data_IF_580473257915
#
_entry.id   IF_580473257915
#
_cell.length_a   1.000
_cell.length_b   1.000
_cell.length_c   1.000
_cell.angle_alpha   90.00
_cell.angle_beta   90.00
_cell.angle_gamma   90.00
#
_symmetry.space_group_name_H-M   'P 1'
#
loop_
_entity.id
_entity.type
_entity.pdbx_description
1 polymer ?
#
# COMPACT_ATOMS: atom_id res chain seq x y z
N UNK A 1 -12.62 -28.08 -20.73
CA UNK A 1 -12.80 -27.01 -20.09
C UNK A 1 -11.90 -26.10 -21.01
N UNK A 2 -12.36 -24.58 -21.23
CA UNK A 2 -11.47 -23.54 -22.50
C UNK A 2 -10.47 -23.08 -22.39
N UNK A 3 -9.27 -23.23 -22.29
CA UNK A 3 -7.94 -22.70 -22.01
C UNK A 3 -7.58 -21.62 -22.65
N UNK A 4 -6.41 -20.85 -22.19
CA UNK A 4 -5.94 -19.95 -23.10
C UNK A 4 -5.86 -20.41 -24.23
N UNK A 5 -4.95 -21.38 -24.96
CA UNK A 5 -4.82 -21.33 -26.01
C UNK A 5 -6.11 -21.34 -26.70
N UNK A 6 -7.23 -22.12 -26.56
CA UNK A 6 -8.11 -22.14 -27.63
C UNK A 6 -9.35 -20.71 -27.05
N UNK A 7 -8.90 -20.38 -26.23
CA UNK A 7 -9.05 -18.48 -26.72
C UNK A 7 -8.28 -17.98 -27.27
N UNK A 8 -7.17 -17.97 -27.24
CA UNK A 8 -6.14 -17.38 -28.26
C UNK A 8 -6.31 -17.55 -30.08
N UNK A 9 -6.83 -19.19 -30.06
CA UNK A 9 -7.29 -19.42 -31.59
C UNK A 9 -8.30 -18.88 -31.65
N UNK A 10 -9.36 -18.41 -30.78
CA UNK A 10 -10.67 -17.81 -30.98
C UNK A 10 -10.77 -16.30 -31.54
N UNK A 11 -9.88 -15.64 -30.46
CA UNK A 11 -9.25 -14.33 -30.58
C UNK A 11 -8.34 -13.69 -32.46
N UNK A 12 -7.84 -15.05 -32.93
CA UNK A 12 -7.43 -15.10 -34.46
C UNK A 12 -8.71 -14.77 -35.13
N UNK A 13 -9.61 -15.94 -35.23
CA UNK A 13 -10.72 -15.42 -35.83
C UNK A 13 -11.30 -14.72 -35.71
N UNK A 14 -11.41 -14.03 -34.33
CA UNK A 14 -12.43 -13.02 -33.88
C UNK A 14 -11.75 -11.63 -35.10
N UNK A 15 -10.39 -11.78 -34.79
CA UNK A 15 -9.98 -10.58 -35.75
C UNK A 15 -10.14 -10.46 -37.09
N UNK A 16 -10.02 -11.72 -37.82
CA UNK A 16 -10.41 -12.27 -39.15
C UNK A 16 -11.66 -11.77 -39.61
N UNK A 17 -12.78 -11.72 -38.62
CA UNK A 17 -14.38 -11.43 -38.80
C UNK A 17 -14.76 -10.08 -39.26
N UNK A 18 -15.44 -10.25 -40.17
CA UNK A 18 -16.13 -8.73 -40.35
C UNK A 18 -16.94 -7.97 -38.76
N UNK A 19 -17.78 -8.66 -38.23
CA UNK A 19 -17.80 -8.22 -37.51
C UNK A 19 -17.41 -8.23 -35.76
N UNK A 20 -15.92 -8.90 -35.96
CA UNK A 20 -14.68 -7.90 -34.66
C UNK A 20 -13.71 -7.62 -35.39
N UNK A 21 -13.78 -7.39 -36.33
CA UNK A 21 -12.56 -7.00 -37.35
C UNK A 21 -11.87 -5.79 -36.60
N UNK A 22 -12.49 -4.71 -35.76
CA UNK A 22 -11.93 -3.54 -35.25
C UNK A 22 -11.07 -3.84 -33.95
N UNK A 23 -11.30 -5.34 -33.87
CA UNK A 23 -9.98 -5.92 -32.56
C UNK A 23 -8.81 -5.95 -33.57
N UNK A 24 -8.65 -5.67 -34.70
CA UNK A 24 -7.17 -5.73 -35.53
C UNK A 24 -6.99 -4.62 -35.49
N UNK A 25 -7.35 -3.22 -35.35
CA UNK A 25 -6.86 -1.80 -35.40
C UNK A 25 -6.00 -1.71 -34.00
N UNK A 26 -5.83 -2.41 -33.58
CA UNK A 26 -5.16 -2.62 -32.11
C UNK A 26 -3.98 -3.74 -31.89
N UNK A 27 -3.28 -3.71 -30.90
CA UNK A 27 -2.07 -4.74 -30.76
C UNK A 27 -2.86 -5.74 -30.24
N UNK A 28 -2.16 -6.76 -30.52
CA UNK A 28 -2.67 -8.19 -30.45
C UNK A 28 -2.29 -8.75 -28.98
N UNK A 29 -0.99 -8.48 -28.33
CA UNK A 29 -0.56 -8.22 -27.33
C UNK A 29 -1.30 -7.82 -26.06
N UNK A 30 -2.25 -6.57 -26.06
CA UNK A 30 -2.60 -6.59 -25.09
C UNK A 30 -4.37 -7.19 -24.82
N UNK A 31 -4.46 -7.98 -25.97
CA UNK A 31 -5.63 -8.29 -26.06
C UNK A 31 -5.54 -10.33 -25.52
N UNK A 32 -4.20 -10.55 -26.39
CA UNK A 32 -3.85 -11.67 -25.66
C UNK A 32 -3.98 -11.60 -23.68
N UNK A 33 -2.69 -10.75 -23.16
CA UNK A 33 -2.77 -10.97 -21.87
C UNK A 33 -4.08 -10.43 -21.24
N UNK A 34 -4.96 -9.81 -22.27
CA UNK A 34 -6.20 -9.79 -20.76
C UNK A 34 -7.08 -11.17 -21.15
N UNK A 35 -6.79 -12.47 -22.10
CA UNK A 35 -7.44 -13.64 -21.96
C UNK A 35 -6.40 -14.33 -20.93
N UNK A 36 -5.04 -13.87 -20.93
CA UNK A 36 -4.23 -14.50 -19.85
C UNK A 36 -4.83 -14.73 -18.41
N UNK A 37 -4.87 -13.34 -18.22
CA UNK A 37 -5.99 -12.48 -16.62
C UNK A 37 -7.19 -13.37 -16.53
N UNK A 38 -7.64 -13.40 -17.63
CA UNK A 38 -9.11 -14.10 -17.34
C UNK A 38 -8.69 -16.15 -17.21
N UNK A 39 -8.02 -16.20 -17.50
CA UNK A 39 -7.24 -17.89 -17.43
C UNK A 39 -7.04 -17.59 -16.03
N UNK A 40 -6.04 -16.45 -15.43
CA UNK A 40 -5.39 -16.76 -13.92
C UNK A 40 -6.69 -16.65 -13.02
N UNK A 41 -7.82 -15.72 -13.62
CA UNK A 41 -8.81 -15.23 -12.32
C UNK A 41 -9.68 -16.40 -12.16
N UNK A 42 -9.51 -17.61 -13.28
CA UNK A 42 -10.41 -19.04 -13.36
C UNK A 42 -9.80 -19.89 -12.64
N UNK A 43 -8.12 -19.90 -12.53
CA UNK A 43 -7.10 -20.38 -11.89
C UNK A 43 -7.70 -20.47 -10.48
N UNK A 44 -7.41 -19.16 -10.37
CA UNK A 44 -7.41 -18.69 -8.65
C UNK A 44 -9.11 -19.09 -7.95
N UNK A 45 -10.11 -18.73 -8.69
CA UNK A 45 -11.54 -19.51 -8.69
C UNK A 45 -11.63 -20.87 -8.07
N UNK A 46 -10.56 -21.38 -9.09
CA UNK A 46 -10.79 -22.96 -8.71
C UNK A 46 -10.07 -23.57 -7.35
N UNK A 47 -9.17 -22.78 -7.40
CA UNK A 47 -8.34 -23.38 -6.00
C UNK A 47 -8.56 -22.43 -4.84
N UNK A 48 -9.80 -21.76 -5.12
CA UNK A 48 -10.44 -21.01 -3.39
C UNK A 48 -9.79 -19.97 -3.22
N UNK A 49 -8.48 -19.37 -3.74
CA UNK A 49 -8.22 -18.21 -3.11
C UNK A 49 -8.52 -16.93 -3.45
N UNK A 50 -9.64 -17.01 -4.74
CA UNK A 50 -10.57 -15.88 -5.51
C UNK A 50 -11.88 -16.24 -5.23
N UNK A 51 -13.12 -15.08 -5.53
CA UNK A 51 -14.29 -15.28 -5.33
C UNK A 51 -13.82 -15.25 -7.24
N UNK A 52 -15.70 -15.98 -7.58
CA UNK A 52 -16.33 -15.91 -8.97
C UNK A 52 -15.45 -14.40 -10.09
N UNK A 53 -15.07 -14.86 -11.41
CA UNK A 53 -14.42 -13.48 -12.08
C UNK A 53 -15.48 -12.67 -12.47
N UNK A 54 -15.77 -11.43 -12.14
CA UNK A 54 -16.35 -10.59 -12.47
C UNK A 54 -16.14 -9.53 -14.19
N UNK A 55 -17.11 -9.71 -14.56
CA UNK A 55 -16.94 -8.61 -16.06
C UNK A 55 -16.46 -7.31 -15.46
N UNK A 56 -15.50 -6.63 -16.19
CA UNK A 56 -14.91 -5.51 -16.47
C UNK A 56 -16.15 -4.71 -17.14
N UNK A 57 -15.87 -3.75 -16.41
CA UNK A 57 -16.87 -2.47 -17.25
C UNK A 57 -16.36 -1.35 -16.96
N UNK A 58 -16.21 -0.52 -18.07
CA UNK A 58 -15.86 0.99 -18.47
C UNK A 58 -15.93 1.48 -17.49
N UNK A 59 -17.20 1.82 -17.02
CA UNK A 59 -17.42 2.95 -15.80
C UNK A 59 -16.72 2.47 -14.29
N UNK A 60 -16.83 1.28 -14.25
CA UNK A 60 -16.21 0.50 -12.69
C UNK A 60 -14.26 0.37 -13.03
N UNK A 61 -14.17 0.09 -13.85
CA UNK A 61 -12.91 -0.90 -13.99
C UNK A 61 -11.67 -0.13 -14.49
N UNK A 62 -10.67 0.28 -13.53
CA UNK A 62 -9.63 0.81 -13.93
C UNK A 62 -8.81 0.51 -15.50
N UNK A 63 -9.10 1.32 -16.45
CA UNK A 63 -8.16 1.40 -17.70
C UNK A 63 -6.42 1.29 -17.36
N UNK A 64 -6.74 -0.13 -17.99
CA UNK A 64 -5.12 -1.09 -18.37
C UNK A 64 -4.69 -1.84 -19.02
N UNK A 65 -4.04 -1.69 -19.87
CA UNK A 65 -3.16 -2.76 -21.05
C UNK A 65 -1.83 -2.77 -20.40
N UNK A 66 -1.52 -4.34 -20.50
CA UNK A 66 -0.08 -5.18 -20.31
C UNK A 66 0.15 -5.44 -21.67
N UNK A 67 1.44 -5.17 -22.14
CA UNK A 67 2.46 -5.76 -22.94
C UNK A 67 3.48 -6.53 -22.68
N UNK A 68 3.56 -7.48 -22.99
CA UNK A 68 4.69 -8.76 -22.80
C UNK A 68 5.78 -7.99 -23.94
N UNK A 69 6.87 -8.45 -23.63
CA UNK A 69 8.26 -8.28 -24.39
C UNK A 69 7.87 -8.29 -26.21
N UNK A 70 6.99 -9.28 -26.78
CA UNK A 70 6.75 -8.90 -28.24
C UNK A 70 6.21 -7.52 -28.56
N UNK A 71 4.92 -7.11 -27.20
CA UNK A 71 4.27 -5.49 -27.94
C UNK A 71 5.15 -4.49 -27.28
N UNK A 72 6.72 -4.45 -26.95
CA UNK A 72 6.94 -3.27 -27.26
C UNK A 72 8.48 -3.27 -27.87
N UNK A 73 8.95 -1.94 -28.04
CA UNK A 73 10.74 -1.74 -27.98
C UNK A 73 10.79 -0.33 -27.67
N UNK A 74 12.54 -0.56 -27.31
CA UNK A 74 12.96 0.36 -26.30
C UNK A 74 14.14 0.72 -27.80
N UNK A 75 14.23 1.82 -27.89
CA UNK A 75 15.03 2.81 -28.90
C UNK A 75 15.50 3.73 -28.36
N UNK A 76 16.93 4.42 -28.24
CA UNK A 76 17.59 5.53 -27.70
C UNK A 76 17.14 6.07 -26.49
N UNK A 77 16.59 5.05 -25.35
CA UNK A 77 15.90 5.48 -24.26
C UNK A 77 14.28 5.65 -23.98
N UNK A 78 14.00 5.54 -25.51
CA UNK A 78 12.31 6.03 -25.64
C UNK A 78 11.34 4.62 -25.80
N UNK A 79 10.35 4.77 -25.39
CA UNK A 79 8.97 3.38 -25.26
C UNK A 79 8.18 3.56 -26.46
N UNK A 80 8.57 2.74 -27.54
CA UNK A 80 7.25 2.37 -28.40
C UNK A 80 6.41 1.51 -28.12
N UNK A 81 5.07 1.14 -28.03
CA UNK A 81 4.18 0.78 -28.30
C UNK A 81 3.63 0.12 -29.19
N UNK A 82 3.51 -1.78 -29.29
CA UNK A 82 2.92 -2.30 -31.08
C UNK A 82 2.05 -1.22 -31.58
N UNK A 83 2.47 -0.70 -32.39
CA UNK A 83 0.64 -0.01 -33.47
C UNK A 83 1.01 0.78 -33.09
N UNK A 84 2.09 2.00 -32.40
CA UNK A 84 2.18 3.51 -32.15
C UNK A 84 3.55 3.44 -32.82
N UNK A 85 3.12 4.69 -33.54
CA UNK A 85 4.15 5.36 -34.33
C UNK A 85 5.46 6.31 -33.83
N UNK A 86 4.77 7.00 -32.78
CA UNK A 86 5.54 7.89 -31.94
C UNK A 86 5.81 6.88 -30.48
N UNK A 87 6.92 7.16 -29.30
CA UNK A 87 7.29 7.14 -28.61
C UNK A 87 6.17 7.30 -27.55
N UNK A 88 6.09 7.04 -25.92
CA UNK A 88 5.38 7.52 -25.18
C UNK A 88 6.01 8.48 -24.50
N UNK A 89 5.60 9.99 -24.24
CA UNK A 89 5.99 10.90 -23.25
C UNK A 89 6.20 10.62 -21.75
N UNK A 90 7.41 10.46 -21.37
CA UNK A 90 7.44 9.86 -20.21
C UNK A 90 7.96 10.31 -19.05
N UNK A 91 7.52 11.13 -18.20
CA UNK A 91 8.01 11.73 -16.57
C UNK A 91 8.96 10.66 -15.84
N UNK A 92 9.60 10.20 -16.22
CA UNK A 92 10.93 9.27 -15.14
C UNK A 92 11.07 9.86 -13.73
N UNK A 93 10.37 8.79 -12.81
CA UNK A 93 10.23 9.16 -11.18
C UNK A 93 11.67 8.27 -10.82
N UNK A 94 12.21 7.67 -11.47
CA UNK A 94 13.67 7.00 -11.04
C UNK A 94 14.64 6.66 -12.17
N UNK A 95 16.01 6.51 -11.98
CA UNK A 95 16.72 5.75 -12.80
C UNK A 95 16.19 4.16 -12.97
N UNK A 96 16.41 3.36 -14.24
CA UNK A 96 16.14 1.91 -14.13
C UNK A 96 16.58 1.53 -15.43
N UNK A 97 17.10 0.51 -15.40
CA UNK A 97 17.59 -0.28 -16.76
C UNK A 97 15.99 -0.79 -17.61
N UNK A 98 15.62 0.10 -18.38
CA UNK A 98 14.80 -0.01 -19.37
C UNK A 98 14.84 -0.88 -20.38
N UNK A 99 16.04 -1.21 -20.64
CA UNK A 99 16.24 -2.27 -21.47
C UNK A 99 16.09 -3.80 -21.07
N UNK A 100 15.82 -4.21 -19.97
CA UNK A 100 15.76 -5.21 -19.21
C UNK A 100 14.26 -5.43 -18.83
N UNK A 101 13.41 -4.30 -18.72
CA UNK A 101 11.69 -4.97 -18.69
C UNK A 101 11.58 -5.61 -20.14
N UNK A 102 10.54 -6.47 -19.15
CA UNK A 102 10.54 -7.70 -19.82
C UNK A 102 8.64 -7.39 -20.23
N UNK A 103 8.00 -6.72 -19.10
CA UNK A 103 6.68 -6.04 -19.12
C UNK A 103 6.30 -4.91 -19.44
N UNK A 104 5.51 -4.00 -19.80
CA UNK A 104 4.72 -2.65 -19.60
C UNK A 104 3.62 -2.98 -19.24
N UNK A 105 3.28 -2.00 -18.55
CA UNK A 105 1.32 -1.96 -18.33
C UNK A 105 1.61 -0.41 -17.97
N UNK A 106 0.46 0.02 -19.11
CA UNK A 106 0.00 1.27 -19.13
C UNK A 106 -1.53 1.25 -18.19
N UNK A 107 -1.65 2.62 -17.78
CA UNK A 107 -2.75 3.11 -16.70
C UNK A 107 -3.53 4.41 -16.91
N UNK A 108 -4.41 3.90 -16.87
CA UNK A 108 -5.16 5.24 -16.57
C UNK A 108 -6.09 5.23 -15.29
N UNK A 109 -5.72 6.29 -14.12
CA UNK A 109 -6.65 5.78 -12.91
C UNK A 109 -7.88 7.58 -12.83
N UNK A 110 -8.55 6.99 -12.03
CA UNK A 110 -9.98 7.43 -12.08
C UNK A 110 -9.80 9.12 -11.95
N UNK A 111 -8.39 9.49 -11.96
CA UNK A 111 -8.35 11.35 -12.02
C UNK A 111 -7.93 11.62 -13.45
N UNK A 112 -8.07 10.65 -14.38
CA UNK A 112 -7.56 11.16 -15.91
C UNK A 112 -6.05 11.49 -15.93
N UNK A 113 -4.91 10.20 -15.04
CA UNK A 113 -3.77 10.68 -15.01
C UNK A 113 -3.13 9.57 -15.61
N UNK A 114 -2.69 8.94 -16.60
CA UNK A 114 -1.82 8.26 -17.00
C UNK A 114 -0.52 7.92 -16.94
N UNK A 115 -0.13 6.64 -16.07
CA UNK A 115 0.94 5.51 -15.62
C UNK A 115 1.37 4.67 -16.67
N UNK A 116 2.96 4.57 -16.34
CA UNK A 116 3.25 3.12 -16.93
C UNK A 116 4.14 2.77 -15.81
N UNK A 117 3.99 1.54 -15.77
CA UNK A 117 5.08 0.61 -14.57
C UNK A 117 5.86 -0.36 -15.94
N UNK A 118 7.29 -0.09 -15.80
CA UNK A 118 8.06 -1.59 -16.28
C UNK A 118 8.45 -2.65 -15.49
N UNK A 119 8.23 -3.56 -15.56
CA UNK A 119 8.86 -5.19 -14.81
C UNK A 119 10.37 -5.01 -15.32
N UNK A 120 11.39 -4.47 -14.57
CA UNK A 120 13.01 -4.37 -14.80
C UNK A 120 13.34 -5.46 -13.42
N UNK A 121 14.38 -5.89 -14.62
CA UNK A 121 15.40 -6.81 -13.34
C UNK A 121 16.22 -5.79 -12.57
N UNK A 122 16.67 -5.39 -10.82
CA UNK A 122 17.31 -4.80 -10.26
C UNK A 122 17.99 -4.80 -9.39
N UNK A 123 18.88 -4.97 -8.85
CA UNK A 123 19.83 -5.02 -8.02
C UNK A 123 19.75 -4.11 -6.91
N UNK A 124 19.22 -4.54 -5.84
CA UNK A 124 19.33 -3.55 -4.74
C UNK A 124 20.43 -3.93 -3.85
N UNK A 125 21.19 -2.39 -3.58
CA UNK A 125 22.51 -2.62 -2.62
C UNK A 125 21.86 -2.44 -1.27
N UNK A 126 22.75 -3.18 -0.62
CA UNK A 126 22.33 -3.23 0.84
C UNK A 126 22.68 -2.26 1.44
N UNK A 127 22.36 -1.30 2.38
CA UNK A 127 22.64 -0.09 2.96
C UNK A 127 23.48 -0.55 3.89
N UNK A 128 24.78 0.79 4.09
CA UNK A 128 25.98 0.20 5.44
C UNK A 128 25.19 0.00 6.80
N UNK A 129 25.98 -0.76 7.66
CA UNK A 129 25.62 -1.02 9.10
C UNK A 129 25.61 0.17 9.47
N UNK A 130 24.95 0.32 10.67
CA UNK A 130 24.43 1.58 11.67
C UNK A 130 24.90 1.36 13.11
N UNK A 131 25.04 0.45 13.05
CA UNK A 131 24.88 -0.60 14.59
C UNK A 131 23.54 0.07 15.44
N UNK A 132 22.45 0.75 14.55
CA UNK A 132 21.45 1.27 16.06
C UNK A 132 19.88 0.29 15.54
N UNK A 133 19.37 0.17 16.81
CA UNK A 133 18.58 -0.51 16.61
C UNK A 133 17.12 -0.07 17.48
N UNK A 134 15.61 0.01 16.91
CA UNK A 134 14.63 1.16 17.25
C UNK A 134 13.45 0.02 17.24
N UNK A 135 12.92 0.19 18.86
CA UNK A 135 11.41 -0.06 18.81
C UNK A 135 10.22 0.97 18.38
N UNK A 136 9.37 0.51 17.58
CA UNK A 136 8.26 1.41 16.65
C UNK A 136 7.18 1.12 17.00
N UNK A 137 6.47 1.67 18.04
CA UNK A 137 5.17 1.80 18.40
C UNK A 137 4.19 2.62 16.87
N UNK A 138 3.28 1.95 16.37
CA UNK A 138 2.39 2.48 15.96
C UNK A 138 0.42 3.13 16.12
N UNK A 139 0.69 4.07 16.01
CA UNK A 139 -0.30 4.61 17.00
C UNK A 139 -1.34 5.41 16.12
N UNK A 140 -2.76 5.83 16.66
CA UNK A 140 -3.67 6.52 15.98
C UNK A 140 -3.41 8.37 16.18
N UNK A 141 -2.86 8.81 17.24
CA UNK A 141 -2.69 10.30 17.45
C UNK A 141 -1.42 10.56 16.96
N UNK A 142 -0.21 9.45 17.45
CA UNK A 142 0.84 10.25 16.55
C UNK A 142 1.03 8.51 15.94
N UNK A 143 1.17 8.62 14.22
CA UNK A 143 1.61 7.56 13.77
C UNK A 143 2.55 6.85 13.95
N UNK A 144 3.66 7.33 14.12
CA UNK A 144 5.17 6.44 14.42
C UNK A 144 5.82 7.23 15.64
N UNK A 145 5.82 6.56 16.79
CA UNK A 145 6.65 6.39 17.88
C UNK A 145 7.62 5.43 18.51
N UNK A 146 8.86 6.25 17.99
CA UNK A 146 10.35 5.57 18.61
C UNK A 146 10.55 5.70 19.81
N UNK A 147 11.51 4.32 20.14
CA UNK A 147 11.79 4.13 21.40
C UNK A 147 12.87 5.36 21.48
N UNK A 148 13.75 5.91 20.99
CA UNK A 148 14.62 6.93 21.28
C UNK A 148 13.71 9.10 21.09
N UNK A 149 12.59 8.46 21.31
CA UNK A 149 11.65 9.64 21.71
C UNK A 149 10.94 10.55 20.39
N UNK A 150 11.53 10.34 19.65
CA UNK A 150 11.09 10.84 17.87
C UNK A 150 9.54 10.09 17.74
N UNK A 151 9.01 11.30 17.29
CA UNK A 151 7.36 10.95 16.92
C UNK A 151 7.03 11.52 15.63
N UNK A 152 6.95 10.60 14.34
CA UNK A 152 6.77 10.98 12.82
C UNK A 152 5.49 11.27 12.62
N UNK A 153 4.66 12.11 12.12
CA UNK A 153 3.56 12.65 11.61
C UNK A 153 3.48 12.93 10.38
N UNK A 154 2.65 12.57 9.51
CA UNK A 154 2.32 13.24 8.11
C UNK A 154 1.86 14.63 8.69
N UNK A 155 1.73 15.77 7.65
CA UNK A 155 1.60 17.05 7.67
C UNK A 155 -0.12 16.77 7.63
N UNK A 156 -0.82 16.86 9.49
CA UNK A 156 -2.21 16.54 10.02
C UNK A 156 -2.82 18.01 9.53
N UNK A 157 -2.44 19.41 9.15
CA UNK A 157 -3.17 20.12 8.52
C UNK A 157 -3.65 20.24 6.75
N UNK A 158 -2.18 19.54 6.45
CA UNK A 158 -2.27 19.15 4.80
C UNK A 158 -3.66 17.98 4.67
N UNK A 159 -3.55 17.05 5.29
CA UNK A 159 -4.64 16.02 5.29
C UNK A 159 -5.60 16.80 5.67
N UNK A 160 -6.11 17.17 6.57
CA UNK A 160 -7.52 17.79 7.48
C UNK A 160 -7.99 18.49 5.96
N UNK A 161 -6.88 19.59 5.43
CA UNK A 161 -7.44 20.40 4.00
C UNK A 161 -7.99 19.66 2.60
N UNK A 162 -7.16 18.81 2.27
CA UNK A 162 -7.77 16.88 1.65
C UNK A 162 -8.78 16.45 1.82
N UNK A 163 -9.13 16.33 2.85
CA UNK A 163 -10.26 15.50 3.44
C UNK A 163 -11.48 16.47 3.45
N UNK A 164 -10.98 17.91 3.85
CA UNK A 164 -12.25 18.60 3.95
C UNK A 164 -12.91 19.06 2.37
N UNK A 165 -11.82 19.28 1.28
CA UNK A 165 -12.02 19.04 -0.20
C UNK A 165 -13.05 17.89 -0.63
N UNK A 166 -12.19 16.68 -0.39
CA UNK A 166 -12.92 15.43 -0.74
C UNK A 166 -14.44 15.60 0.08
N UNK A 167 -14.99 16.27 0.91
CA UNK A 167 -16.25 16.31 1.97
C UNK A 167 -17.03 17.19 0.98
N UNK A 168 -16.50 18.27 0.70
CA UNK A 168 -17.15 18.92 -0.52
C UNK A 168 -17.86 18.95 -1.52
N UNK A 169 -16.16 17.76 -2.44
CA UNK A 169 -16.17 17.05 -3.87
C UNK A 169 -17.64 16.36 -3.69
N UNK A 170 -17.64 15.66 -2.96
CA UNK A 170 -18.89 14.49 -2.49
C UNK A 170 -20.10 15.34 -2.48
N UNK A 171 -20.43 16.25 -1.41
CA UNK A 171 -21.82 16.90 -1.52
C UNK A 171 -21.91 17.52 -3.05
N UNK A 172 -20.84 18.12 -3.63
CA UNK A 172 -21.65 18.44 -5.09
C UNK A 172 -21.47 17.67 -5.92
N UNK A 173 -21.00 16.39 -5.68
CA UNK A 173 -21.19 15.53 -6.71
C UNK A 173 -22.68 14.79 -6.85
N UNK A 174 -22.84 14.58 -5.33
CA UNK A 174 -24.32 14.21 -4.92
C UNK A 174 -25.40 14.92 -5.63
N UNK A 175 -25.75 16.24 -5.63
CA UNK A 175 -26.46 17.45 -6.17
C UNK A 175 -26.65 17.43 -7.16
N UNK A 176 -25.52 16.51 -8.32
CA UNK A 176 -25.99 16.34 -9.76
C UNK A 176 -26.50 14.93 -10.44
N UNK A 177 -27.22 15.47 -11.47
CA UNK A 177 -27.86 14.41 -12.04
C UNK A 177 -26.65 13.76 -12.72
N UNK A 178 -26.90 12.40 -12.35
CA UNK A 178 -26.19 11.30 -12.48
C UNK A 178 -26.03 11.12 -14.32
N UNK A 179 -25.04 10.42 -14.57
CA UNK A 179 -24.58 10.54 -15.55
C UNK A 179 -24.35 11.90 -16.79
N UNK A 180 -25.06 13.07 -16.29
CA UNK A 180 -25.24 14.45 -17.06
C UNK A 180 -23.22 14.73 -16.86
N UNK A 181 -23.22 15.96 -17.93
CA UNK A 181 -21.84 16.14 -18.33
C UNK A 181 -20.96 16.97 -16.99
N UNK A 182 -22.03 17.68 -16.47
CA UNK A 182 -21.98 18.66 -14.91
C UNK A 182 -22.00 17.35 -13.55
N UNK A 183 -22.16 16.12 -13.82
CA UNK A 183 -21.73 15.16 -12.83
C UNK A 183 -20.47 14.61 -13.42
N UNK A 184 -19.96 14.29 -14.65
CA UNK A 184 -19.03 14.04 -14.79
C UNK A 184 -17.91 14.67 -14.62
N UNK A 185 -17.99 16.13 -14.97
CA UNK A 185 -17.06 17.19 -14.45
C UNK A 185 -16.96 17.06 -13.08
N UNK A 186 -18.16 17.32 -11.96
CA UNK A 186 -17.85 16.72 -10.44
C UNK A 186 -17.09 15.68 -10.32
N UNK A 187 -17.56 14.24 -10.63
CA UNK A 187 -16.90 13.06 -10.26
C UNK A 187 -15.52 13.20 -10.83
N UNK A 188 -15.02 14.05 -12.15
CA UNK A 188 -13.32 14.16 -12.03
C UNK A 188 -12.64 14.83 -11.44
N UNK A 189 -13.50 16.03 -10.76
CA UNK A 189 -12.73 17.37 -9.48
C UNK A 189 -13.06 16.16 -8.63
N UNK A 190 -13.37 15.48 -8.27
CA UNK A 190 -13.55 14.42 -7.01
C UNK A 190 -12.34 13.23 -6.80
N UNK A 191 -11.92 12.99 -8.17
CA UNK A 191 -11.26 11.76 -8.02
C UNK A 191 -9.95 12.34 -8.25
N UNK A 192 -9.79 13.71 -8.78
CA UNK A 192 -8.38 14.43 -8.49
C UNK A 192 -8.17 14.84 -6.68
N UNK A 193 -9.35 14.59 -6.48
CA UNK A 193 -8.93 15.58 -5.16
C UNK A 193 -8.37 14.05 -3.93
N UNK A 194 -9.60 13.00 -4.24
CA UNK A 194 -8.86 11.48 -3.87
C UNK A 194 -7.16 11.23 -4.44
N UNK A 195 -7.18 11.55 -5.02
CA UNK A 195 -5.67 10.96 -5.67
C UNK A 195 -4.68 11.94 -5.10
N UNK A 196 -5.15 13.14 -4.99
CA UNK A 196 -3.48 14.18 -4.22
C UNK A 196 -3.93 13.65 -2.95
N UNK A 197 -4.82 13.57 -2.02
CA UNK A 197 -4.98 12.85 -0.83
C UNK A 197 -3.89 11.42 -0.52
N UNK A 198 -4.50 11.06 -1.34
CA UNK A 198 -3.57 9.53 -1.85
C UNK A 198 -2.25 9.26 -1.60
N UNK A 199 -1.61 10.42 -2.54
CA UNK A 199 -0.25 10.89 -3.34
C UNK A 199 0.61 10.98 -2.34
N UNK A 200 0.17 12.31 -1.50
CA UNK A 200 0.56 12.87 0.01
C UNK A 200 1.12 11.70 0.76
N UNK A 201 -0.56 10.45 1.46
CA UNK A 201 -0.18 9.71 2.04
C UNK A 201 1.25 9.18 2.43
N UNK A 202 0.90 8.28 0.16
CA UNK A 202 1.87 7.56 0.18
C UNK A 202 3.50 8.07 0.15
N UNK A 203 3.77 9.02 -0.04
CA UNK A 203 4.87 10.38 -0.46
C UNK A 203 5.16 9.67 1.16
N UNK A 204 4.52 10.43 2.27
CA UNK A 204 4.90 10.40 3.56
C UNK A 204 5.54 8.54 4.02
N UNK A 205 4.45 7.63 3.92
CA UNK A 205 4.81 6.54 4.09
C UNK A 205 6.36 6.19 3.65
N UNK A 206 6.46 6.62 1.90
CA UNK A 206 7.88 6.25 1.53
C UNK A 206 8.54 7.10 1.85
N UNK A 207 9.54 8.23 2.34
CA UNK A 207 9.75 9.02 3.13
C UNK A 207 10.55 8.55 4.47
N UNK A 208 9.14 8.38 5.46
CA UNK A 208 8.93 7.95 6.24
C UNK A 208 9.80 6.40 6.79
N UNK A 209 9.30 4.93 6.16
CA UNK A 209 9.86 4.10 6.19
C UNK A 209 11.35 4.14 5.59
N UNK A 210 11.51 4.66 4.64
CA UNK A 210 13.38 4.90 3.96
C UNK A 210 14.08 5.38 4.79
N UNK A 211 13.49 6.64 6.05
CA UNK A 211 14.55 7.20 6.75
C UNK A 211 14.35 6.10 7.91
N UNK A 212 13.55 5.48 8.36
CA UNK A 212 13.53 4.74 9.36
C UNK A 212 14.96 3.07 8.84
N UNK A 213 14.62 2.74 7.30
CA UNK A 213 15.89 1.31 7.11
C UNK A 213 17.23 2.31 6.92
N UNK A 214 17.20 3.31 6.45
CA UNK A 214 18.23 4.02 6.55
C UNK A 214 19.16 4.85 7.65
N UNK A 215 18.21 4.60 8.59
CA UNK A 215 18.98 4.90 10.05
C UNK A 215 19.23 3.98 10.62
N UNK A 216 18.21 2.89 11.43
CA UNK A 216 18.30 1.12 11.92
C UNK A 216 18.70 0.26 11.17
N UNK A 217 19.63 -0.52 11.48
CA UNK A 217 19.58 -2.01 11.39
C UNK A 217 18.89 -2.98 11.51
N UNK A 218 18.02 -2.47 12.98
CA UNK A 218 16.69 -3.62 13.52
C UNK A 218 15.55 -2.54 13.74
N UNK A 219 14.82 -2.98 13.04
CA UNK A 219 13.20 -2.45 13.33
C UNK A 219 12.42 -3.65 14.46
N UNK A 220 11.95 -3.20 15.23
CA UNK A 220 11.09 -3.91 16.01
C UNK A 220 9.77 -3.34 16.16
N UNK A 221 8.79 -4.16 15.41
CA UNK A 221 7.04 -3.20 15.48
C UNK A 221 6.32 -4.34 16.51
N UNK A 222 4.95 -4.31 16.46
CA UNK A 222 4.02 -4.69 16.92
C UNK A 222 3.31 -5.47 15.99
N UNK A 223 2.91 -6.64 15.34
CA UNK A 223 1.96 -7.89 14.73
C UNK A 223 0.78 -7.04 15.13
N UNK A 224 0.23 -5.66 14.37
CA UNK A 224 -0.99 -4.82 14.67
C UNK A 224 -2.00 -6.03 13.62
N UNK A 225 -3.24 -6.40 14.32
CA UNK A 225 -4.40 -6.84 13.23
C UNK A 225 -4.89 -5.65 12.89
N UNK A 226 -4.98 -4.92 11.88
CA UNK A 226 -5.90 -3.65 11.97
C UNK A 226 -6.67 -4.00 11.27
N UNK A 227 -7.38 -4.69 10.56
CA UNK A 227 -8.62 -6.14 10.04
C UNK A 227 -9.68 -6.19 11.28
N UNK A 228 -8.78 -6.66 12.37
CA UNK A 228 -9.90 -7.19 13.28
C UNK A 228 -10.25 -5.61 14.28
N UNK A 229 -9.17 -4.84 14.22
CA UNK A 229 -9.17 -3.30 15.20
C UNK A 229 -10.54 -2.54 14.41
N UNK A 230 -10.30 -2.74 12.97
CA UNK A 230 -10.93 -2.30 11.97
C UNK A 230 -12.85 -2.63 11.54
N UNK A 231 -13.19 -4.14 12.28
CA UNK A 231 -14.30 -4.61 12.08
C UNK A 231 -15.50 -3.99 12.53
N UNK A 232 -16.14 -4.16 11.63
CA UNK A 232 -17.51 -3.15 11.83
C UNK A 232 -18.33 -3.69 12.87
N UNK A 233 -18.98 -2.55 14.21
CA UNK A 233 -19.90 -3.30 15.11
C UNK A 233 -21.10 -2.64 14.76
N UNK A 234 -22.63 -3.16 15.17
CA UNK A 234 -23.27 -2.84 15.18
C UNK A 234 -23.94 -2.37 16.59
N UNK A 235 -24.90 -1.69 16.31
CA UNK A 235 -25.88 -1.35 17.62
C UNK A 235 -25.15 0.06 18.40
N UNK A 236 -25.45 0.15 19.93
CA UNK A 236 -24.82 1.34 20.63
C UNK A 236 -23.06 1.38 20.59
N UNK A 237 -22.46 2.49 20.38
CA UNK A 237 -21.28 2.90 20.15
C UNK A 237 -20.99 2.71 18.52
N UNK A 238 -21.49 2.34 17.35
CA UNK A 238 -21.49 2.60 16.02
C UNK A 238 -20.41 3.58 15.84
N UNK A 239 -21.59 4.80 16.06
CA UNK A 239 -20.80 6.15 15.71
C UNK A 239 -19.40 6.68 16.07
N UNK A 240 -19.01 6.11 17.77
CA UNK A 240 -17.62 6.63 17.95
C UNK A 240 -16.41 5.56 17.15
N UNK A 241 -16.38 3.81 17.27
CA UNK A 241 -16.24 2.75 16.30
C UNK A 241 -16.13 3.34 15.19
N UNK A 242 -16.89 3.99 14.52
CA UNK A 242 -16.72 4.34 13.44
C UNK A 242 -15.17 5.77 13.00
N UNK A 243 -16.14 6.20 13.82
CA UNK A 243 -14.84 7.43 13.78
C UNK A 243 -13.49 6.98 14.60
N UNK A 244 -12.96 6.09 15.30
CA UNK A 244 -12.12 5.22 15.52
C UNK A 244 -11.21 4.39 13.90
N UNK A 245 -12.11 4.01 13.62
CA UNK A 245 -12.24 2.93 12.42
C UNK A 245 -11.46 4.05 11.30
N UNK A 246 -11.82 4.72 11.28
CA UNK A 246 -11.64 5.69 10.40
C UNK A 246 -10.41 6.50 10.51
N UNK A 247 -9.67 6.47 11.96
CA UNK A 247 -8.56 7.68 12.46
C UNK A 247 -7.60 6.35 11.85
N UNK A 248 -7.55 4.69 12.22
CA UNK A 248 -6.95 3.88 12.10
C UNK A 248 -6.46 3.82 10.41
N UNK A 249 -7.90 3.51 10.07
CA UNK A 249 -7.39 3.87 8.00
C UNK A 249 -6.74 4.72 7.90
N UNK A 250 -6.77 6.04 8.85
CA UNK A 250 -6.51 7.38 8.23
C UNK A 250 -4.83 7.11 8.16
N UNK A 251 -4.04 6.91 9.00
CA UNK A 251 -2.90 6.31 9.61
C UNK A 251 -1.91 4.98 8.47
N UNK A 252 -2.70 4.52 7.70
CA UNK A 252 -2.44 3.71 7.09
C UNK A 252 -1.39 2.14 7.48
N UNK A 253 -1.36 1.67 8.53
CA UNK A 253 -0.81 1.31 9.47
C UNK A 253 -0.06 -0.27 9.33
N UNK A 254 -0.96 -0.87 8.01
CA UNK A 254 -0.48 -2.12 7.52
C UNK A 254 0.17 -1.53 6.25
N UNK A 255 -0.01 -0.40 5.38
CA UNK A 255 0.87 -0.23 4.44
C UNK A 255 2.17 0.27 4.84
N UNK A 256 2.45 1.03 5.65
CA UNK A 256 3.53 1.07 6.83
C UNK A 256 4.27 -0.28 6.95
N UNK A 257 3.74 -1.15 7.94
CA UNK A 257 4.33 -2.13 8.14
C UNK A 257 4.94 -2.76 6.96
N UNK A 258 4.32 -3.27 5.75
CA UNK A 258 4.06 -4.10 4.87
C UNK A 258 5.71 -3.00 3.97
N UNK A 259 5.52 -1.68 4.17
CA UNK A 259 6.61 -0.87 3.79
C UNK A 259 7.99 -1.37 4.18
N UNK A 260 8.07 -1.42 5.72
CA UNK A 260 9.39 -1.60 6.92
C UNK A 260 9.80 -2.53 6.26
N UNK A 261 8.82 -3.75 6.35
CA UNK A 261 9.14 -5.59 6.43
C UNK A 261 10.22 -5.64 4.54
N UNK A 262 9.20 -5.00 3.79
CA UNK A 262 10.17 -5.40 1.92
C UNK A 262 11.09 -4.16 2.48
N UNK A 263 11.43 -3.06 2.57
CA UNK A 263 12.25 -2.62 2.42
C UNK A 263 13.84 -2.45 3.28
N UNK A 264 13.44 -3.66 4.69
CA UNK A 264 14.35 -3.73 5.47
C UNK A 264 14.94 -5.04 4.73
N UNK A 265 14.40 -6.00 4.16
CA UNK A 265 14.99 -7.15 3.33
C UNK A 265 15.42 -6.40 2.44
N UNK A 266 15.22 -5.55 1.46
CA UNK A 266 16.07 -5.14 0.30
C UNK A 266 16.98 -4.36 0.72
N UNK A 267 17.44 -3.74 1.87
CA UNK A 267 18.52 -2.94 2.34
C UNK A 267 19.35 -3.63 3.08
N UNK A 268 19.30 -5.47 3.47
CA UNK A 268 19.84 -6.09 4.83
C UNK A 268 19.79 -5.84 5.83
N UNK A 269 18.30 -4.81 6.29
CA UNK A 269 18.19 -4.71 7.56
C UNK A 269 17.08 -5.51 8.20
N UNK A 270 16.96 -5.65 9.31
CA UNK A 270 16.13 -6.97 9.78
C UNK A 270 14.94 -6.03 10.46
N UNK A 271 13.79 -6.93 10.30
CA UNK A 271 12.45 -6.03 10.66
C UNK A 271 11.38 -7.25 11.50
N UNK A 272 11.37 -7.03 12.56
CA UNK A 272 10.70 -8.22 13.21
C UNK A 272 9.47 -7.66 14.39
N UNK A 273 8.68 -8.62 14.23
CA UNK A 273 7.26 -8.32 14.40
C UNK A 273 7.37 -9.26 15.93
N UNK A 274 6.82 -8.06 16.57
CA UNK A 274 6.64 -9.15 18.65
C UNK A 274 5.26 -9.01 18.67
N UNK A 275 4.93 -10.43 19.69
CA UNK A 275 3.38 -10.45 19.60
C UNK A 275 2.67 -9.71 19.78
N UNK A 276 1.52 -9.38 19.24
CA UNK A 276 0.46 -8.87 19.23
C UNK A 276 -0.45 -8.38 20.81
N UNK A 277 -0.54 -9.76 21.91
CA UNK A 277 -0.41 -9.39 23.10
C UNK A 277 0.42 -9.22 24.12
N UNK A 278 1.54 -9.23 23.56
CA UNK A 278 2.74 -7.93 24.59
C UNK A 278 2.03 -6.87 25.37
N UNK A 279 2.12 -6.55 26.08
CA UNK A 279 1.51 -5.59 27.12
C UNK A 279 2.67 -4.54 27.14
N UNK A 280 2.80 -3.89 25.67
CA UNK A 280 3.89 -3.07 25.48
C UNK A 280 4.00 -1.49 26.40
N UNK A 281 2.41 -1.14 26.33
CA UNK A 281 2.27 0.38 26.92
C UNK A 281 1.96 0.52 28.29
N UNK A 282 1.57 -0.92 29.07
CA UNK A 282 1.37 -1.37 30.21
C UNK A 282 2.48 -1.84 31.07
N UNK A 283 3.85 -2.59 30.56
CA UNK A 283 4.82 -2.56 30.88
C UNK A 283 5.02 -1.46 30.98
N UNK A 284 6.02 -1.54 32.76
CA UNK A 284 7.54 -0.57 32.88
C UNK A 284 8.53 -0.92 31.97
N UNK A 285 9.25 0.21 30.76
CA UNK A 285 10.53 -0.46 30.48
C UNK A 285 11.41 -0.14 31.20
N UNK A 286 11.63 0.01 32.34
CA UNK A 286 12.60 0.28 33.43
C UNK A 286 12.70 -1.17 34.26
N UNK A 287 11.77 -1.71 34.99
CA UNK A 287 11.37 -2.47 36.09
C UNK A 287 10.76 -3.93 35.58
N UNK A 288 10.04 -3.23 33.97
CA UNK A 288 9.53 -4.77 33.98
C UNK A 288 7.70 -4.57 35.17
N UNK A 289 7.39 -3.79 35.75
CA UNK A 289 6.14 -3.50 36.40
C UNK A 289 5.00 -3.57 35.50
N UNK A 290 3.71 -4.60 35.46
CA UNK A 290 2.65 -4.67 34.43
C UNK A 290 1.27 -3.85 35.19
N UNK A 291 1.54 -1.99 34.70
CA UNK A 291 0.28 -1.67 35.58
C UNK A 291 -1.28 -2.09 34.76
N UNK A 292 -1.98 -2.34 35.62
CA UNK A 292 -3.32 -3.70 34.87
C UNK A 292 -4.43 -2.29 35.08
N UNK A 293 -3.80 -0.84 35.96
CA UNK A 293 -5.27 0.25 35.65
C UNK A 293 -4.98 1.08 34.98
N UNK A 294 -4.01 0.66 33.55
CA UNK A 294 -3.85 1.72 33.17
C UNK A 294 -4.34 1.73 31.80
N UNK A 295 -5.74 2.90 31.51
CA UNK A 295 -6.54 3.34 30.54
C UNK A 295 -6.02 4.18 29.24
N UNK A 296 -7.00 3.62 27.77
CA UNK A 296 -6.87 4.08 26.89
C UNK A 296 -6.66 5.70 26.42
N UNK A 297 -6.84 6.24 27.76
CA UNK A 297 -6.92 7.78 27.71
C UNK A 297 -5.53 8.28 28.82
N UNK A 298 -4.86 7.44 29.44
CA UNK A 298 -3.62 7.55 30.26
C UNK A 298 -2.68 8.17 29.22
N UNK A 299 -1.95 8.97 28.89
CA UNK A 299 -0.75 9.31 28.27
C UNK A 299 0.81 9.38 28.82
N UNK A 300 0.56 9.72 30.22
CA UNK A 300 1.33 9.89 30.96
C UNK A 300 1.00 8.99 32.24
N UNK A 301 2.05 8.39 32.92
CA UNK A 301 1.65 7.61 34.28
C UNK A 301 3.30 7.26 34.74
N UNK A 302 3.13 7.06 35.89
CA UNK A 302 4.13 6.63 37.11
C UNK A 302 3.98 5.50 37.37
N UNK A 303 5.00 5.03 37.32
CA UNK A 303 5.30 3.61 37.82
C UNK A 303 5.36 3.49 39.29
N UNK A 304 4.43 2.66 39.73
CA UNK A 304 3.93 2.39 41.34
C UNK A 304 5.22 2.03 41.91
N UNK A 305 6.07 0.43 40.89
CA UNK A 305 7.27 -0.32 42.04
C UNK A 305 8.62 0.92 41.75
N UNK A 306 8.69 1.58 40.53
CA UNK A 306 10.21 1.93 40.06
C UNK A 306 10.18 3.40 40.35
N UNK A 307 8.77 4.37 40.59
CA UNK A 307 8.58 5.54 40.48
C UNK A 307 8.58 6.09 39.06
N UNK A 308 9.32 5.42 37.80
CA UNK A 308 9.76 6.39 36.91
C UNK A 308 8.37 6.85 36.16
N UNK A 309 8.68 8.37 35.72
CA UNK A 309 7.49 8.33 34.99
C UNK A 309 7.82 8.39 33.14
N UNK A 310 6.34 7.86 32.60
CA UNK A 310 6.43 7.41 31.37
C UNK A 310 5.60 8.32 30.60
N UNK A 311 6.12 8.69 29.19
CA UNK A 311 5.19 8.80 28.05
C UNK A 311 4.69 7.42 27.35
N UNK A 312 3.13 7.25 27.58
CA UNK A 312 3.00 5.42 27.07
C UNK A 312 3.25 5.15 26.12
N UNK A 313 3.19 5.77 25.19
CA UNK A 313 3.93 5.82 23.20
C UNK A 313 5.10 5.62 23.73
N UNK A 314 6.03 6.27 24.00
CA UNK A 314 7.75 6.30 24.42
C UNK A 314 8.55 5.07 24.79
N UNK A 315 7.24 4.25 25.78
CA UNK A 315 7.57 3.20 27.24
C UNK A 315 6.95 2.20 26.06
N UNK A 316 5.82 2.04 25.55
CA UNK A 316 5.19 0.84 24.86
C UNK A 316 6.65 0.59 23.26
N UNK A 317 6.91 1.99 22.86
CA UNK A 317 8.08 1.38 21.75
C UNK A 317 9.53 1.28 22.30
N UNK A 318 9.91 1.26 24.08
CA UNK A 318 11.33 0.96 24.18
C UNK A 318 10.96 -0.63 24.65
N UNK A 319 9.59 -0.93 25.05
CA UNK A 319 9.13 -1.99 25.28
C UNK A 319 9.27 -3.29 24.43
N UNK A 320 8.72 -2.91 23.05
CA UNK A 320 8.23 -2.94 21.56
C UNK A 320 9.91 -4.08 21.45
N UNK A 321 11.15 -3.05 21.41
CA UNK A 321 12.26 -2.89 21.03
C UNK A 321 13.13 -3.65 22.19
N UNK A 322 13.25 -4.14 23.15
CA UNK A 322 13.41 -4.57 24.43
C UNK A 322 12.73 -6.54 23.76
N UNK A 323 11.86 -6.32 23.91
CA UNK A 323 10.66 -7.66 22.88
C UNK A 323 11.25 -8.10 21.70
N UNK A 324 11.73 -7.68 20.88
CA UNK A 324 11.79 -7.74 19.21
C UNK A 324 13.72 -8.52 19.79
N UNK A 325 14.33 -7.15 20.07
CA UNK A 325 15.89 -7.89 20.31
C UNK A 325 15.74 -9.44 21.50
N UNK A 326 14.99 -9.58 22.55
CA UNK A 326 14.61 -10.85 22.65
C UNK A 326 14.16 -11.70 21.75
N UNK A 327 13.34 -11.65 20.73
CA UNK A 327 13.18 -12.39 19.75
C UNK A 327 14.70 -13.34 18.69
N UNK A 328 15.37 -12.03 18.72
CA UNK A 328 16.18 -12.23 17.98
C UNK A 328 17.23 -12.90 18.63
N UNK A 329 17.59 -12.53 19.86
CA UNK A 329 18.53 -13.49 20.45
C UNK A 329 18.40 -14.82 20.90
N UNK A 330 16.83 -15.41 21.07
CA UNK A 330 17.13 -16.68 21.25
C UNK A 330 16.72 -17.28 19.97
N UNK A 331 17.15 -16.88 18.84
CA UNK A 331 17.41 -17.39 17.55
C UNK A 331 16.00 -17.87 16.56
N UNK A 332 14.45 -17.40 17.61
CA UNK A 332 13.24 -17.63 17.19
C UNK A 332 12.86 -16.57 16.18
N UNK A 333 13.95 -16.46 14.99
CA UNK A 333 13.56 -15.33 14.04
C UNK A 333 12.69 -15.92 13.41
N UNK A 334 11.09 -15.76 13.42
CA UNK A 334 9.95 -15.78 12.81
C UNK A 334 10.28 -14.75 11.31
N UNK A 335 11.12 -15.86 10.41
CA UNK A 335 11.18 -15.17 8.93
C UNK A 335 9.62 -15.18 8.75
N UNK A 336 9.03 -14.01 8.49
CA UNK A 336 7.85 -13.77 7.83
C UNK A 336 7.97 -14.47 6.43
N UNK A 337 7.94 -15.87 6.40
CA UNK A 337 7.49 -16.55 5.11
C UNK A 337 6.14 -15.97 4.70
N UNK A 338 6.56 -15.28 3.30
CA UNK A 338 5.80 -14.80 2.47
C UNK A 338 4.76 -15.71 1.51
#
# INVERSE_FOLDING_TARGET
GVGYCDTAKMLTNWRSSEELGFLSEVSVVPLQQSLRHLQSAFSNFWKKTSRYPRFKSRKKSVLSLEYSRSGFRIKNGEVYLAKMKEPLDIVWSRECDINSASTITVKCDKAGRWFISLLCESRVEEKPITGKTVGIDLGVKDAVVLSDGKKLNPDRRAQKKNEERIKRGQKALARKQKDSKNWEKARLKLSRAYARYTDAKRDWLHKTTTYLVNTYDVLCIEDLNVSGMTRKVSGEGRSAKSGLNRSILSNNLSELRFMLEYKSQWYGKECVAIDRFFPSSQRCSECGYINQELTLNDRHWTCSECGTHHDRDINAAKNIKAAGLAVIACGDGARLES
#
